data_IF_003229792940
#
_entry.id   IF_003229792940
#
_cell.length_a   1.000
_cell.length_b   1.000
_cell.length_c   1.000
_cell.angle_alpha   90.00
_cell.angle_beta   90.00
_cell.angle_gamma   90.00
#
_symmetry.space_group_name_H-M   'P 1'
#
loop_
_entity.id
_entity.type
_entity.pdbx_description
1 polymer ?
#
# COMPACT_ATOMS: atom_id res chain seq x y z
N UNK A 1 -39.49 27.22 69.16
CA UNK A 1 -40.23 27.48 68.19
C UNK A 1 -40.19 26.72 67.12
N UNK A 2 -40.13 25.32 66.98
CA UNK A 2 -41.00 24.46 65.67
C UNK A 2 -40.44 24.79 64.53
N UNK A 3 -40.09 23.96 63.21
CA UNK A 3 -41.05 22.52 63.27
C UNK A 3 -39.95 22.22 62.28
N UNK A 4 -39.57 20.84 62.44
CA UNK A 4 -39.69 19.88 61.35
C UNK A 4 -39.14 19.09 60.07
N UNK A 5 -39.23 18.65 59.77
CA UNK A 5 -37.87 18.01 58.31
C UNK A 5 -38.41 17.61 56.84
N UNK A 6 -37.46 16.97 56.34
CA UNK A 6 -37.99 15.75 54.85
C UNK A 6 -37.83 17.25 53.65
N UNK A 7 -37.80 16.35 52.51
CA UNK A 7 -36.79 15.12 52.20
C UNK A 7 -35.32 15.52 50.80
N UNK A 8 -35.06 14.61 51.14
CA UNK A 8 -33.73 14.66 49.65
C UNK A 8 -34.82 14.30 47.91
N UNK A 9 -34.51 14.79 46.99
CA UNK A 9 -34.82 15.13 46.12
C UNK A 9 -33.61 14.42 44.95
N UNK A 10 -33.61 13.58 44.39
CA UNK A 10 -32.39 12.72 43.86
C UNK A 10 -32.38 13.73 42.70
N UNK A 11 -30.86 13.30 42.60
CA UNK A 11 -30.52 13.90 41.41
C UNK A 11 -31.23 13.80 39.75
N UNK A 12 -31.42 14.54 39.04
CA UNK A 12 -30.89 14.28 37.42
C UNK A 12 -30.02 13.94 36.88
N UNK A 13 -29.65 13.15 36.48
CA UNK A 13 -28.97 12.23 36.14
C UNK A 13 -29.10 12.26 33.99
N UNK A 14 -29.32 13.96 33.52
CA UNK A 14 -30.01 14.04 31.95
C UNK A 14 -28.29 13.29 31.41
N UNK A 15 -28.76 12.40 31.12
CA UNK A 15 -27.79 11.79 30.42
C UNK A 15 -27.89 12.60 28.50
N UNK A 16 -26.40 13.31 28.18
CA UNK A 16 -26.21 13.90 27.87
C UNK A 16 -26.15 13.09 26.59
N UNK A 17 -27.13 12.79 25.85
CA UNK A 17 -26.53 11.63 24.20
C UNK A 17 -26.16 12.96 23.22
N UNK A 18 -24.99 12.94 22.84
CA UNK A 18 -24.44 14.09 21.84
C UNK A 18 -25.00 13.12 20.76
N UNK A 19 -26.15 14.82 20.34
CA UNK A 19 -27.41 14.81 19.10
C UNK A 19 -26.11 14.07 18.06
N UNK A 20 -27.56 13.21 17.31
CA UNK A 20 -27.14 12.36 16.43
C UNK A 20 -26.93 13.00 15.05
N UNK A 21 -25.82 13.72 14.38
CA UNK A 21 -24.99 14.18 13.30
C UNK A 21 -25.46 13.25 12.04
N UNK A 22 -25.92 13.66 11.09
CA UNK A 22 -25.80 12.77 9.53
C UNK A 22 -24.37 11.25 10.06
N UNK A 23 -25.09 10.10 10.11
CA UNK A 23 -24.05 9.26 10.06
C UNK A 23 -23.52 8.90 9.13
N UNK A 24 -22.70 10.22 8.00
CA UNK A 24 -21.76 9.64 6.60
C UNK A 24 -20.51 8.66 7.42
N UNK A 25 -20.93 7.18 6.73
CA UNK A 25 -20.13 6.39 7.50
C UNK A 25 -18.43 6.76 6.87
N UNK A 26 -18.15 7.10 7.74
CA UNK A 26 -16.28 7.32 7.35
C UNK A 26 -15.74 6.54 6.20
N UNK A 27 -15.64 6.99 5.35
CA UNK A 27 -15.44 6.42 4.00
C UNK A 27 -13.97 5.08 4.62
N UNK A 28 -13.74 3.62 4.71
CA UNK A 28 -13.11 2.64 5.04
C UNK A 28 -11.43 3.55 4.31
N UNK A 29 -10.04 3.33 5.10
CA UNK A 29 -8.96 4.02 4.48
C UNK A 29 -9.02 3.63 3.57
N UNK A 30 -9.24 4.48 2.06
CA UNK A 30 -8.82 4.22 0.83
C UNK A 30 -7.42 3.44 0.62
N UNK A 31 -7.23 2.45 -0.22
CA UNK A 31 -5.95 1.80 -0.05
C UNK A 31 -4.80 2.28 -0.64
N UNK A 32 -4.51 2.88 0.59
CA UNK A 32 -2.83 3.89 -0.33
C UNK A 32 -2.31 3.13 -1.47
N UNK A 33 -2.00 3.57 -2.83
CA UNK A 33 -1.19 3.10 -3.86
C UNK A 33 0.33 3.08 -3.36
N UNK A 34 0.45 1.72 -3.23
CA UNK A 34 2.48 1.69 -2.92
C UNK A 34 3.13 2.66 -3.43
N UNK A 35 4.16 3.01 -2.75
CA UNK A 35 4.53 4.27 -3.25
C UNK A 35 6.37 3.21 -3.68
N UNK A 36 6.16 2.87 -5.49
CA UNK A 36 6.76 1.96 -5.98
C UNK A 36 8.62 3.31 -6.47
N UNK A 37 9.56 2.67 -6.60
CA UNK A 37 10.40 3.42 -6.12
C UNK A 37 10.89 4.16 -7.60
N UNK A 38 11.59 5.29 -7.82
CA UNK A 38 11.71 5.52 -9.09
C UNK A 38 12.27 4.58 -9.98
N UNK A 39 11.82 4.69 -11.44
CA UNK A 39 12.77 3.46 -12.82
C UNK A 39 14.27 3.54 -12.32
N UNK A 40 14.96 5.38 -12.51
CA UNK A 40 16.20 5.50 -12.24
C UNK A 40 17.19 4.86 -10.96
N UNK A 41 16.15 4.58 -10.05
CA UNK A 41 16.79 3.81 -8.64
C UNK A 41 17.70 2.45 -9.42
N UNK A 42 16.85 1.44 -10.50
CA UNK A 42 17.28 0.39 -11.13
C UNK A 42 18.45 0.75 -12.19
N UNK A 43 18.63 1.69 -12.75
CA UNK A 43 19.69 1.89 -14.01
C UNK A 43 21.25 2.09 -13.69
N UNK A 44 21.26 1.30 -13.42
CA UNK A 44 22.78 0.61 -13.17
C UNK A 44 24.11 0.39 -13.86
N UNK A 45 23.09 -0.20 -15.59
CA UNK A 45 23.22 -0.98 -16.84
C UNK A 45 24.37 -0.06 -17.35
N UNK A 46 24.21 1.04 -17.11
CA UNK A 46 25.43 2.22 -17.92
C UNK A 46 26.41 2.65 -17.69
N UNK A 47 26.14 2.60 -16.27
CA UNK A 47 27.19 2.67 -15.47
C UNK A 47 28.68 1.40 -15.67
N UNK A 48 27.98 0.44 -15.30
CA UNK A 48 28.64 -0.92 -15.10
C UNK A 48 29.44 -0.89 -16.95
N UNK A 49 28.56 -1.04 -17.50
CA UNK A 49 28.81 -1.21 -19.03
C UNK A 49 29.82 -0.09 -19.30
N UNK A 50 30.30 1.05 -18.74
CA UNK A 50 31.14 2.00 -19.12
C UNK A 50 32.22 1.56 -18.26
N UNK A 51 32.09 0.62 -17.15
CA UNK A 51 33.67 0.54 -16.07
C UNK A 51 33.71 -0.78 -16.88
N UNK A 52 33.42 -1.29 -17.20
CA UNK A 52 33.56 -2.85 -17.61
C UNK A 52 34.76 -2.88 -19.54
N UNK A 53 33.84 -1.89 -20.55
CA UNK A 53 34.46 -1.44 -21.43
C UNK A 53 35.94 -0.46 -21.43
N UNK A 54 36.12 -0.27 -20.67
CA UNK A 54 37.20 0.67 -19.98
C UNK A 54 38.37 -0.17 -19.16
N UNK A 55 37.94 -1.49 -18.68
CA UNK A 55 38.44 -2.10 -17.98
C UNK A 55 39.06 -3.13 -18.78
N UNK A 56 38.36 -3.71 -20.16
CA UNK A 56 38.71 -4.51 -21.27
C UNK A 56 39.39 -3.72 -21.81
N UNK A 57 39.53 -2.51 -22.32
CA UNK A 57 40.29 -1.63 -23.19
C UNK A 57 41.75 -1.79 -22.60
N UNK A 58 42.27 -1.61 -21.01
CA UNK A 58 43.12 -1.93 -19.85
C UNK A 58 43.96 -3.22 -20.31
N UNK A 59 42.75 -4.26 -20.04
CA UNK A 59 43.14 -5.54 -20.40
C UNK A 59 44.11 -5.74 -21.87
N UNK A 60 43.68 -4.95 -23.13
CA UNK A 60 43.83 -5.21 -24.39
C UNK A 60 45.64 -4.28 -24.54
N UNK A 61 46.33 -3.69 -23.62
CA UNK A 61 47.13 -2.16 -24.02
C UNK A 61 48.52 -3.28 -23.40
N UNK A 62 49.30 -3.00 -24.70
CA UNK A 62 50.86 -3.67 -23.99
C UNK A 62 51.12 -2.70 -23.45
N UNK A 63 52.16 -3.38 -22.28
CA UNK A 63 53.29 -2.94 -21.35
C UNK A 63 53.75 -1.68 -22.04
N UNK A 64 53.24 -0.40 -20.93
CA UNK A 64 54.21 1.01 -21.33
C UNK A 64 55.12 0.89 -21.79
N UNK A 65 56.20 1.58 -23.01
CA UNK A 65 57.24 1.71 -22.92
C UNK A 65 57.94 3.13 -22.74
N UNK A 66 58.65 2.49 -21.49
CA UNK A 66 59.43 3.82 -20.95
C UNK A 66 58.97 5.03 -21.88
N UNK A 67 58.31 6.31 -21.17
CA UNK A 67 58.45 7.60 -21.46
C UNK A 67 57.47 8.42 -22.09
N UNK A 68 56.81 8.78 -21.64
CA UNK A 68 56.12 9.63 -21.70
C UNK A 68 54.94 9.99 -21.09
N UNK A 69 54.91 10.26 -19.53
CA UNK A 69 53.89 10.58 -18.62
C UNK A 69 53.13 12.23 -19.33
N UNK A 70 51.56 11.89 -19.35
CA UNK A 70 51.23 13.18 -19.09
C UNK A 70 50.87 13.47 -17.86
N UNK A 71 51.21 14.28 -17.37
CA UNK A 71 50.92 14.83 -15.96
C UNK A 71 49.54 15.58 -15.74
N UNK A 72 48.93 14.69 -14.54
CA UNK A 72 47.22 14.52 -14.30
C UNK A 72 47.27 16.14 -13.50
N UNK A 73 46.73 16.53 -14.45
CA UNK A 73 45.90 18.08 -14.17
C UNK A 73 44.81 17.86 -13.17
N UNK A 74 44.46 18.11 -11.62
CA UNK A 74 43.72 17.59 -11.00
C UNK A 74 42.54 17.92 -11.10
N UNK A 75 41.80 18.86 -11.40
CA UNK A 75 40.65 19.18 -12.15
C UNK A 75 39.41 18.42 -13.21
N UNK A 76 39.91 17.44 -13.93
CA UNK A 76 39.35 16.99 -14.92
C UNK A 76 38.70 15.55 -14.50
N UNK A 77 37.42 15.21 -14.77
CA UNK A 77 36.90 14.06 -14.07
C UNK A 77 37.64 13.12 -15.40
N UNK A 78 37.74 11.89 -14.52
CA UNK A 78 39.16 10.81 -15.49
C UNK A 78 38.12 10.58 -17.07
N UNK A 79 38.68 11.03 -17.75
CA UNK A 79 38.40 11.20 -19.24
C UNK A 79 38.33 10.10 -19.86
N UNK A 80 37.39 9.10 -19.75
CA UNK A 80 37.21 8.00 -21.53
C UNK A 80 38.06 7.22 -21.64
N UNK A 81 39.37 7.12 -20.94
CA UNK A 81 40.96 6.48 -20.60
C UNK A 81 40.72 5.00 -19.95
N UNK A 82 41.86 3.85 -20.43
CA UNK A 82 41.76 2.58 -19.76
C UNK A 82 41.71 2.54 -18.50
N UNK A 83 41.23 1.83 -17.89
CA UNK A 83 41.00 1.94 -16.25
C UNK A 83 41.75 0.66 -15.41
N UNK A 84 42.76 1.71 -14.59
CA UNK A 84 43.82 1.13 -13.95
C UNK A 84 43.60 -0.20 -12.89
N UNK A 85 43.87 -1.14 -12.42
CA UNK A 85 43.59 -1.38 -11.55
C UNK A 85 43.04 -1.55 -10.17
N UNK A 86 43.68 -0.32 -9.98
CA UNK A 86 43.83 0.48 -8.27
C UNK A 86 42.88 0.89 -8.17
N UNK A 87 42.25 1.99 -9.56
CA UNK A 87 41.20 2.76 -9.67
C UNK A 87 39.75 2.14 -9.91
N UNK A 88 39.58 0.36 -9.81
CA UNK A 88 38.77 -0.20 -10.02
C UNK A 88 37.70 -0.18 -8.79
N UNK A 89 38.42 0.02 -7.57
CA UNK A 89 37.19 -0.36 -6.37
C UNK A 89 37.10 1.35 -6.66
N UNK A 90 37.65 2.27 -6.75
CA UNK A 90 36.69 3.76 -6.39
C UNK A 90 35.37 3.66 -7.72
N UNK A 91 36.40 3.19 -8.80
CA UNK A 91 35.36 3.57 -10.05
C UNK A 91 33.81 2.77 -9.54
N UNK A 92 33.79 1.39 -9.17
CA UNK A 92 32.74 0.54 -8.62
C UNK A 92 31.74 0.97 -7.65
N UNK A 93 32.81 1.93 -6.53
CA UNK A 93 32.06 2.54 -5.54
C UNK A 93 30.38 2.76 -5.88
N UNK A 94 30.13 3.93 -7.39
CA UNK A 94 28.80 3.71 -7.57
C UNK A 94 28.32 3.51 -7.58
N UNK A 95 28.46 2.15 -8.48
CA UNK A 95 27.39 1.21 -8.99
C UNK A 95 27.39 0.63 -7.57
N UNK A 96 27.87 0.03 -6.29
CA UNK A 96 27.24 -0.31 -5.40
C UNK A 96 26.62 -0.17 -4.92
N UNK A 97 26.90 1.76 -4.50
CA UNK A 97 25.85 2.24 -3.57
C UNK A 97 24.39 2.18 -4.51
N UNK A 98 24.31 2.58 -6.29
CA UNK A 98 23.03 2.12 -6.62
C UNK A 98 22.32 1.03 -6.30
N UNK A 99 23.42 0.04 -6.38
CA UNK A 99 22.57 -1.54 -6.27
C UNK A 99 22.22 -1.48 -4.70
N UNK A 100 22.85 -0.97 -3.81
CA UNK A 100 22.36 -0.90 -2.76
C UNK A 100 21.11 0.00 -2.19
N UNK A 101 20.84 0.81 -2.81
CA UNK A 101 19.87 1.73 -2.59
C UNK A 101 18.73 0.61 -3.29
N UNK A 102 18.87 0.46 -4.52
CA UNK A 102 17.78 -0.68 -4.90
C UNK A 102 17.09 -1.87 -4.27
N UNK A 103 18.33 -2.25 -3.82
CA UNK A 103 18.02 -2.91 -2.94
C UNK A 103 17.10 -3.08 -1.57
N UNK A 104 17.38 -1.63 -0.99
CA UNK A 104 17.37 -1.20 0.35
C UNK A 104 15.30 -0.75 -0.36
N UNK A 105 15.48 -0.12 -1.62
CA UNK A 105 13.97 -0.15 -1.74
C UNK A 105 13.14 -1.05 -2.17
N UNK A 106 13.61 -2.28 -2.65
CA UNK A 106 12.46 -3.54 -3.22
C UNK A 106 12.27 -3.96 -1.72
N UNK A 107 12.87 -4.26 -0.94
CA UNK A 107 13.04 -4.53 0.87
C UNK A 107 11.91 -3.45 1.36
N UNK A 108 11.68 -2.18 1.32
CA UNK A 108 10.94 -1.48 1.55
C UNK A 108 9.91 -1.87 1.13
N UNK A 109 9.39 -2.53 -0.02
CA UNK A 109 8.17 -2.77 -0.63
C UNK A 109 6.96 -3.20 -0.03
N UNK A 110 5.92 -2.54 0.77
CA UNK A 110 4.87 -3.37 1.41
C UNK A 110 4.21 -4.79 0.76
N UNK A 111 4.32 -5.20 1.73
CA UNK A 111 4.19 -6.54 1.39
C UNK A 111 5.05 -7.58 0.38
N UNK A 112 6.28 -7.40 0.29
CA UNK A 112 7.13 -8.00 -0.14
C UNK A 112 7.54 -9.16 0.51
N UNK A 113 7.18 -9.50 1.84
CA UNK A 113 7.59 -10.35 2.54
C UNK A 113 6.52 -11.44 2.17
N UNK A 114 5.62 -11.64 1.47
CA UNK A 114 3.91 -12.10 1.59
C UNK A 114 4.34 -12.94 0.17
N UNK A 115 3.74 -14.02 0.36
CA UNK A 115 3.58 -14.51 -1.04
C UNK A 115 2.34 -13.87 -2.05
N UNK A 116 2.37 -14.85 -3.05
CA UNK A 116 0.71 -14.19 -3.81
C UNK A 116 -0.05 -15.64 -3.19
N UNK A 117 0.01 -16.45 -2.95
CA UNK A 117 -0.70 -17.72 -2.53
C UNK A 117 -1.72 -17.25 -1.29
N UNK A 118 -0.93 -16.64 0.01
CA UNK A 118 -1.50 -16.14 1.05
C UNK A 118 -2.41 -14.95 0.66
N UNK A 119 -2.06 -14.06 -0.38
CA UNK A 119 -2.48 -12.93 -0.91
C UNK A 119 -3.91 -13.45 -1.47
N UNK A 120 -3.86 -14.70 -2.36
CA UNK A 120 -5.06 -15.09 -3.01
C UNK A 120 -6.29 -15.73 -2.39
N UNK A 121 -5.77 -16.47 -1.04
CA UNK A 121 -6.47 -16.98 -0.11
C UNK A 121 -6.75 -15.93 0.46
N UNK A 122 -6.45 -14.80 0.76
CA UNK A 122 -7.06 -13.16 1.89
C UNK A 122 -8.15 -12.94 1.04
N UNK A 123 -8.02 -12.60 -0.64
CA UNK A 123 -8.78 -12.07 -1.44
C UNK A 123 -10.15 -13.28 -1.32
N UNK A 124 -10.27 -14.14 -1.45
CA UNK A 124 -11.51 -15.18 -1.47
C UNK A 124 -12.23 -14.92 -0.22
N UNK A 125 -11.37 -15.30 0.90
CA UNK A 125 -11.90 -14.97 2.55
C UNK A 125 -12.97 -13.62 2.47
N UNK A 126 -11.89 -12.34 1.75
CA UNK A 126 -12.51 -11.25 1.56
C UNK A 126 -14.01 -10.98 0.95
N UNK A 127 -13.67 -11.85 -0.41
CA UNK A 127 -14.65 -11.90 -0.85
C UNK A 127 -16.09 -12.50 -0.65
N UNK A 128 -16.13 -13.70 0.47
CA UNK A 128 -16.86 -14.40 0.75
C UNK A 128 -17.43 -13.80 2.04
N UNK A 129 -17.19 -13.17 2.86
CA UNK A 129 -16.94 -12.03 3.59
C UNK A 129 -17.95 -10.80 3.41
N UNK A 130 -17.63 -10.00 2.30
CA UNK A 130 -18.34 -9.37 1.02
C UNK A 130 -19.58 -9.63 0.75
N UNK A 131 -19.71 -11.10 -0.01
CA UNK A 131 -21.20 -11.74 -0.33
C UNK A 131 -21.89 -11.65 0.81
N UNK A 132 -21.32 -11.99 1.71
CA UNK A 132 -22.86 -12.27 3.46
C UNK A 132 -23.05 -10.67 3.99
N UNK A 133 -22.09 -10.00 3.81
CA UNK A 133 -22.09 -8.47 4.15
C UNK A 133 -23.52 -7.70 3.32
N UNK A 134 -23.37 -8.15 1.72
CA UNK A 134 -24.33 -7.87 0.76
C UNK A 134 -25.80 -8.24 1.22
N UNK A 135 -25.79 -9.75 1.42
CA UNK A 135 -27.29 -10.65 1.86
C UNK A 135 -28.02 -10.21 3.16
N UNK A 136 -26.83 -9.96 3.91
CA UNK A 136 -27.70 -9.53 5.25
C UNK A 136 -28.26 -7.57 4.74
N UNK A 137 -27.39 -7.11 4.23
CA UNK A 137 -28.10 -5.53 3.60
C UNK A 137 -29.17 -5.51 3.16
N UNK A 138 -29.16 -6.36 2.07
CA UNK A 138 -30.60 -6.98 1.22
C UNK A 138 -31.71 -6.97 2.14
N UNK A 139 -31.44 -8.02 2.99
CA UNK A 139 -32.49 -8.73 3.69
C UNK A 139 -32.89 -7.44 4.80
N UNK A 140 -32.01 -6.52 5.41
CA UNK A 140 -32.76 -5.46 6.20
C UNK A 140 -33.00 -4.29 5.29
N UNK A 141 -32.80 -4.14 3.95
CA UNK A 141 -33.55 -3.28 2.60
C UNK A 141 -35.09 -4.07 2.28
N UNK A 142 -35.25 -4.88 2.45
CA UNK A 142 -36.33 -5.62 1.78
C UNK A 142 -38.08 -4.86 2.51
N UNK A 143 -38.37 -3.89 1.56
CA UNK A 143 -39.98 -3.59 2.31
C UNK A 143 -40.29 -4.98 2.88
N UNK A 144 -40.64 -4.72 4.33
CA UNK A 144 -41.61 -5.64 4.60
C UNK A 144 -43.06 -5.53 3.66
N UNK A 145 -43.12 -6.88 2.90
CA UNK A 145 -44.11 -6.75 1.76
C UNK A 145 -45.55 -7.03 2.78
N UNK A 146 -46.31 -6.55 3.13
CA UNK A 146 -47.50 -6.69 4.16
C UNK A 146 -48.31 -7.74 2.75
N UNK A 147 -48.57 -8.67 3.08
CA UNK A 147 -49.08 -9.27 2.38
C UNK A 147 -50.56 -8.70 1.98
N UNK A 148 -51.15 -9.12 1.00
CA UNK A 148 -52.51 -8.33 0.27
C UNK A 148 -53.51 -9.24 1.17
N UNK A 149 -54.28 -8.77 2.03
CA UNK A 149 -55.43 -9.23 2.47
C UNK A 149 -56.24 -9.66 1.31
N UNK A 150 -56.44 -10.90 1.10
CA UNK A 150 -57.17 -11.69 0.29
C UNK A 150 -58.72 -11.30 0.74
N UNK A 151 -59.38 -10.49 -0.73
CA UNK A 151 -60.60 -10.08 -0.08
C UNK A 151 -61.56 -11.48 0.12
N UNK A 152 -62.68 -10.91 1.15
CA UNK A 152 -63.53 -11.99 1.85
C UNK A 152 -63.99 -12.52 0.95
N UNK A 153 -64.40 -13.85 1.70
CA UNK A 153 -65.15 -14.84 0.31
C UNK A 153 -66.58 -14.30 1.03
N UNK A 154 -67.00 -13.26 0.61
CA UNK A 154 -68.71 -13.34 0.91
C UNK A 154 -69.40 -14.55 -0.37
N UNK A 155 -69.54 -15.63 0.06
CA UNK A 155 -70.60 -16.53 -0.28
C UNK A 155 -71.81 -16.62 0.47
N UNK A 156 -72.80 -15.94 0.96
CA UNK A 156 -73.66 -16.01 1.54
C UNK A 156 -74.34 -16.73 0.50
N UNK A 157 -74.06 -17.85 0.01
CA UNK A 157 -75.37 -18.72 -1.04
C UNK A 157 -75.67 -20.10 -0.50
N UNK A 158 -76.17 -20.54 0.55
CA UNK A 158 -76.61 -21.92 1.00
C UNK A 158 -78.18 -21.71 1.45
N UNK A 159 -78.92 -21.33 1.36
CA UNK A 159 -80.32 -21.74 1.69
C UNK A 159 -81.15 -21.81 0.43
N UNK A 160 -81.53 -23.13 -0.20
CA UNK A 160 -82.55 -23.67 -0.71
C UNK A 160 -82.26 -25.26 -0.76
N UNK A 161 -82.98 -25.81 -0.23
CA UNK A 161 -82.68 -27.20 -0.58
C UNK A 161 -83.31 -28.10 0.60
#
# INVERSE_FOLDING_TARGET
MSAAPTPHASMSAAASFPATGPVTPALPPQPSTPDLPPPSTFDVLPDLHKILSRLLQASSQPPPATGTAPTPTPSQPPADGPLEIEQVASATAEVKLKLQRAQKAVMALPGIDRTCEDQEDEIAHLEARIEKLRASLRRLGQPTTLEPELPEQDVDQSMTG
#
